data_IF_857659624040
#
_entry.id   IF_857659624040
#
_cell.length_a   1.000
_cell.length_b   1.000
_cell.length_c   1.000
_cell.angle_alpha   90.00
_cell.angle_beta   90.00
_cell.angle_gamma   90.00
#
_symmetry.space_group_name_H-M   'P 1'
#
loop_
_entity.id
_entity.type
_entity.pdbx_description
1 polymer ?
#
# COMPACT_ATOMS: atom_id res chain seq x y z
N UNK A 1 17.97 7.04 8.81
CA UNK A 1 17.17 5.58 7.87
C UNK A 1 18.47 5.09 7.31
N UNK A 2 18.66 3.87 7.07
CA UNK A 2 19.46 3.37 6.10
C UNK A 2 19.49 3.30 5.18
N UNK A 3 20.11 3.25 3.81
CA UNK A 3 19.79 3.23 2.38
C UNK A 3 19.78 1.73 1.66
N UNK A 4 20.38 0.85 2.40
CA UNK A 4 19.73 -0.73 2.31
C UNK A 4 18.59 -0.91 2.70
N UNK A 5 17.46 -0.35 3.30
CA UNK A 5 15.98 -0.40 4.37
C UNK A 5 15.32 0.16 2.83
N UNK A 6 15.57 1.43 3.10
CA UNK A 6 14.96 2.34 1.76
C UNK A 6 15.40 1.27 0.50
N UNK A 7 15.95 1.21 -0.49
CA UNK A 7 16.17 -0.04 -1.45
C UNK A 7 15.05 -1.18 -1.03
N UNK A 8 15.59 -1.85 0.09
CA UNK A 8 14.65 -3.01 0.04
C UNK A 8 12.99 -2.76 0.18
N UNK A 9 12.73 -1.73 0.81
CA UNK A 9 11.44 -1.03 0.64
C UNK A 9 10.77 -0.84 -0.75
N UNK A 10 11.57 -0.59 -1.11
CA UNK A 10 11.06 -0.25 -3.06
C UNK A 10 11.16 -1.60 -3.83
N UNK A 11 12.27 -2.32 -3.76
CA UNK A 11 11.99 -3.95 -4.15
C UNK A 11 10.51 -4.51 -3.62
N UNK A 12 10.50 -4.71 -2.20
CA UNK A 12 9.26 -5.25 -1.45
C UNK A 12 7.80 -4.69 -2.28
N UNK A 13 7.63 -3.32 -2.25
CA UNK A 13 6.79 -2.67 -2.71
C UNK A 13 6.19 -2.98 -4.38
N UNK A 14 8.06 -3.41 -5.22
CA UNK A 14 7.55 -3.52 -6.81
C UNK A 14 7.34 -5.07 -5.99
N UNK A 15 7.54 -5.62 -5.67
CA UNK A 15 7.17 -7.55 -5.53
C UNK A 15 5.58 -7.66 -5.46
N UNK A 16 5.41 -6.47 -4.08
CA UNK A 16 3.82 -6.55 -4.02
C UNK A 16 3.27 -6.30 -5.10
N UNK A 17 3.22 -5.32 -6.28
CA UNK A 17 2.86 -5.18 -7.60
C UNK A 17 2.77 -6.09 -8.29
N UNK A 18 3.66 -6.44 -8.20
CA UNK A 18 4.14 -7.79 -9.43
C UNK A 18 3.14 -8.91 -9.04
N UNK A 19 3.21 -9.40 -7.66
CA UNK A 19 2.07 -10.61 -6.70
C UNK A 19 0.94 -10.47 -7.16
N UNK A 20 0.55 -8.66 -6.87
CA UNK A 20 -0.99 -8.63 -7.08
C UNK A 20 -1.63 -8.88 -8.03
N UNK A 21 -1.14 -8.22 -8.98
CA UNK A 21 -1.85 -7.54 -10.40
C UNK A 21 -2.35 -9.22 -11.23
N UNK A 22 -1.21 -10.41 -11.31
CA UNK A 22 -1.56 -11.89 -11.56
C UNK A 22 -2.82 -12.38 -10.58
N UNK A 23 -2.88 -12.39 -9.28
CA UNK A 23 -3.67 -12.97 -8.78
C UNK A 23 -5.06 -12.79 -8.96
N UNK A 24 -5.50 -10.69 -8.74
CA UNK A 24 -6.20 -10.66 -9.19
C UNK A 24 -7.34 -11.06 -10.33
N UNK A 25 -6.21 -11.15 -11.30
CA UNK A 25 -6.60 -12.01 -12.90
C UNK A 25 -7.38 -13.16 -12.99
N UNK A 26 -6.20 -13.96 -11.70
CA UNK A 26 -7.10 -15.53 -11.66
C UNK A 26 -7.73 -16.02 -10.73
N UNK A 27 -8.07 -14.98 -9.65
CA UNK A 27 -8.78 -15.04 -9.20
C UNK A 27 -9.98 -15.07 -10.12
N UNK A 28 -10.43 -13.77 -10.83
CA UNK A 28 -11.83 -13.31 -11.91
C UNK A 28 -11.57 -14.60 -12.59
N UNK A 29 -10.54 -14.96 -13.40
CA UNK A 29 -10.63 -16.00 -14.39
C UNK A 29 -10.95 -17.25 -13.71
N UNK A 30 -10.36 -17.71 -12.72
CA UNK A 30 -10.90 -19.12 -12.29
C UNK A 30 -11.82 -19.40 -11.15
N UNK A 31 -12.43 -18.35 -10.71
CA UNK A 31 -13.38 -19.00 -9.70
C UNK A 31 -14.85 -18.55 -10.83
N UNK A 32 -15.01 -18.36 -12.05
CA UNK A 32 -15.64 -18.14 -13.00
C UNK A 32 -15.67 -19.71 -13.66
N UNK A 33 -14.74 -20.28 -13.59
CA UNK A 33 -14.37 -21.68 -14.88
C UNK A 33 -13.57 -22.89 -14.77
N UNK A 34 -13.11 -23.10 -13.38
CA UNK A 34 -12.21 -24.69 -13.13
C UNK A 34 -12.66 -24.83 -11.87
N UNK A 35 -13.35 -24.37 -11.04
CA UNK A 35 -13.93 -25.29 -9.69
C UNK A 35 -12.26 -25.76 -9.21
N UNK A 36 -11.66 -25.63 -9.16
CA UNK A 36 -9.91 -26.41 -8.60
C UNK A 36 -10.01 -25.86 -7.49
N UNK A 37 -8.73 -26.78 -6.59
CA UNK A 37 -8.70 -26.47 -5.24
C UNK A 37 -7.59 -25.41 -5.15
N UNK A 38 -7.61 -24.59 -6.20
CA UNK A 38 -6.51 -23.35 -5.79
C UNK A 38 -7.31 -22.71 -4.34
N UNK A 39 -8.28 -22.55 -4.01
CA UNK A 39 -8.65 -22.69 -2.64
C UNK A 39 -7.25 -22.32 -1.22
N UNK A 40 -6.45 -23.74 -1.63
CA UNK A 40 -5.84 -24.00 -0.67
C UNK A 40 -4.32 -23.01 -0.79
N UNK A 41 -4.27 -22.86 -1.82
CA UNK A 41 -3.16 -21.52 -1.46
C UNK A 41 -3.26 -20.08 -1.65
N UNK A 42 -4.88 -19.79 -1.68
CA UNK A 42 -5.22 -18.41 -2.00
C UNK A 42 -4.94 -17.89 -0.27
N UNK A 43 -5.57 -18.90 1.11
CA UNK A 43 -5.00 -18.04 1.77
C UNK A 43 -3.20 -17.33 2.29
N UNK A 44 -2.83 -18.07 1.76
CA UNK A 44 -0.36 -18.20 1.68
C UNK A 44 -0.98 -16.98 1.35
N UNK A 45 -0.93 -16.65 0.19
CA UNK A 45 -1.02 -15.54 -0.84
C UNK A 45 -1.32 -13.93 -0.21
N UNK A 46 -2.55 -14.43 0.73
CA UNK A 46 -3.10 -12.67 0.97
C UNK A 46 -2.52 -12.89 2.03
N UNK A 47 -2.14 -14.08 2.89
CA UNK A 47 -1.20 -13.32 4.08
C UNK A 47 0.48 -12.62 3.38
N UNK A 48 0.83 -12.88 2.65
CA UNK A 48 2.43 -12.46 1.77
C UNK A 48 2.07 -11.45 1.48
N UNK A 49 0.80 -11.18 0.70
CA UNK A 49 0.11 -9.92 0.23
C UNK A 49 0.54 -8.77 1.22
N UNK A 50 -0.51 -9.34 2.29
CA UNK A 50 -0.67 -8.48 3.32
C UNK A 50 0.80 -8.09 3.86
N UNK A 51 1.22 -9.22 4.39
CA UNK A 51 2.61 -8.84 5.05
C UNK A 51 3.53 -7.65 4.16
N UNK A 52 3.78 -7.51 2.58
CA UNK A 52 4.79 -7.06 2.10
C UNK A 52 3.56 -4.99 1.87
N UNK A 53 2.59 -5.59 1.92
CA UNK A 53 1.56 -4.15 2.24
C UNK A 53 2.02 -3.63 3.70
N UNK A 54 1.85 -4.41 4.15
CA UNK A 54 2.18 -3.56 6.21
C UNK A 54 3.44 -3.31 5.84
N UNK A 55 4.54 -4.07 5.64
CA UNK A 55 5.77 -3.65 5.27
C UNK A 55 6.03 -2.54 4.45
N UNK A 56 5.71 -2.05 3.48
CA UNK A 56 5.44 -0.83 2.33
C UNK A 56 4.88 0.32 3.61
N UNK A 57 3.61 -0.02 4.34
CA UNK A 57 3.25 1.20 5.01
C UNK A 57 4.02 1.97 5.97
N UNK A 58 4.80 0.38 7.10
CA UNK A 58 5.57 0.48 7.88
C UNK A 58 6.87 1.76 7.68
N UNK A 59 7.73 1.32 6.40
CA UNK A 59 9.01 1.91 5.82
C UNK A 59 8.29 3.16 5.16
N UNK A 60 7.04 3.81 4.66
CA UNK A 60 6.48 4.84 4.14
C UNK A 60 6.64 5.56 5.47
N UNK A 61 5.97 5.34 6.86
CA UNK A 61 6.22 6.23 8.26
C UNK A 61 7.39 6.23 8.10
N UNK A 62 7.82 5.24 8.72
CA UNK A 62 9.52 5.50 8.63
C UNK A 62 10.12 6.91 8.67
N UNK A 63 9.98 6.53 6.98
CA UNK A 63 10.76 7.32 6.28
C UNK A 63 9.97 8.69 6.14
N UNK A 64 9.06 9.33 6.32
CA UNK A 64 8.53 10.57 6.64
C UNK A 64 8.89 11.19 8.11
N UNK A 65 8.52 9.75 9.39
CA UNK A 65 9.14 10.31 10.00
C UNK A 65 10.59 10.79 10.18
N UNK A 66 11.85 9.54 9.83
CA UNK A 66 13.39 10.21 10.04
C UNK A 66 13.87 10.24 8.90
N UNK A 67 13.23 11.18 8.24
CA UNK A 67 14.12 11.79 7.03
C UNK A 67 13.03 13.21 6.67
N UNK A 68 11.88 13.33 7.13
CA UNK A 68 11.03 14.35 6.90
C UNK A 68 10.87 14.93 8.35
N UNK A 69 10.92 14.52 9.32
CA UNK A 69 10.27 14.53 10.48
C UNK A 69 8.63 15.06 10.66
N UNK A 70 8.04 14.31 9.91
CA UNK A 70 6.46 14.35 9.55
C UNK A 70 5.91 13.53 10.14
N UNK A 71 5.34 13.61 11.13
CA UNK A 71 4.48 12.82 12.05
C UNK A 71 2.49 12.94 11.88
N UNK A 72 2.47 14.10 11.25
CA UNK A 72 0.99 14.25 11.13
C UNK A 72 0.70 13.06 10.23
N UNK A 73 0.89 12.75 9.16
CA UNK A 73 1.19 11.16 8.53
C UNK A 73 0.33 10.09 9.19
N UNK A 74 1.16 10.25 10.53
CA UNK A 74 0.68 9.03 11.19
C UNK A 74 -0.34 7.77 11.50
N UNK A 75 -1.37 8.27 11.61
CA UNK A 75 -2.71 8.52 11.59
C UNK A 75 -3.17 7.38 10.29
N UNK A 76 -2.93 8.87 9.47
CA UNK A 76 -3.56 8.13 8.04
C UNK A 76 -2.86 6.84 7.60
N UNK A 77 -1.54 6.73 7.96
CA UNK A 77 -1.08 5.43 7.54
C UNK A 77 -1.32 4.25 8.41
N UNK A 78 -1.53 4.81 9.79
CA UNK A 78 -2.30 3.54 10.45
C UNK A 78 -3.34 2.95 10.28
N UNK A 79 -4.36 4.07 9.41
CA UNK A 79 -5.56 3.30 9.44
C UNK A 79 -5.41 2.68 7.80
N UNK A 80 -4.52 3.51 7.07
CA UNK A 80 -4.26 2.50 5.89
C UNK A 80 -4.19 0.72 6.47
N UNK A 81 -2.86 0.79 7.23
CA UNK A 81 -2.46 -0.87 7.53
C UNK A 81 -3.58 -1.67 8.38
N UNK A 82 -4.12 -0.87 9.17
CA UNK A 82 -5.34 -1.11 10.03
C UNK A 82 -6.73 -1.84 8.89
N UNK A 83 -6.51 -1.39 7.56
CA UNK A 83 -7.52 -1.61 5.97
C UNK A 83 -7.36 -2.09 5.73
N UNK A 84 -5.95 -2.80 5.89
CA UNK A 84 -5.11 -4.14 4.99
C UNK A 84 -5.72 -5.23 5.90
N UNK A 85 -5.58 -5.12 6.88
CA UNK A 85 -5.63 -6.24 8.35
C UNK A 85 -7.44 -6.74 8.46
N UNK A 86 -7.83 -5.72 8.40
CA UNK A 86 -9.06 -5.75 8.39
C UNK A 86 -9.68 -6.77 6.58
N UNK A 87 -9.20 -5.90 6.03
CA UNK A 87 -9.48 -6.80 4.30
C UNK A 87 -8.94 -8.32 4.73
N UNK A 88 -7.67 -8.66 4.92
CA UNK A 88 -7.24 -9.68 5.18
C UNK A 88 -7.78 -10.80 6.05
N UNK A 89 -8.69 -10.36 7.52
CA UNK A 89 -9.05 -10.93 7.80
C UNK A 89 -10.44 -11.62 7.54
N UNK A 90 -11.25 -10.45 6.29
CA UNK A 90 -12.39 -10.96 5.95
C UNK A 90 -12.24 -11.75 4.81
N UNK A 91 -10.85 -11.99 4.06
CA UNK A 91 -10.95 -13.06 2.84
C UNK A 91 -10.52 -14.14 3.51
N UNK A 92 -10.02 -14.65 4.85
CA UNK A 92 -9.85 -15.25 5.80
C UNK A 92 -11.02 -16.16 6.08
N UNK A 93 -11.94 -15.21 6.71
CA UNK A 93 -13.60 -15.49 6.83
C UNK A 93 -14.41 -16.23 5.82
N UNK A 94 -14.26 -15.59 4.83
CA UNK A 94 -14.56 -15.97 3.56
C UNK A 94 -14.49 -17.53 3.17
N UNK A 95 -13.05 -17.32 3.19
CA UNK A 95 -12.41 -18.87 3.17
C UNK A 95 -12.87 -19.93 3.98
N UNK A 96 -12.84 -19.57 5.24
CA UNK A 96 -12.89 -20.84 6.46
C UNK A 96 -14.50 -20.96 6.39
N UNK A 97 -15.25 -19.91 6.00
CA UNK A 97 -17.34 -20.31 6.16
C UNK A 97 -17.45 -20.17 4.80
N UNK A 98 -17.71 -21.57 3.96
CA UNK A 98 -17.85 -21.41 2.46
C UNK A 98 -19.47 -21.04 2.49
N UNK A 99 -20.35 -21.22 3.35
CA UNK A 99 -21.44 -20.63 3.51
C UNK A 99 -21.91 -19.23 3.73
N UNK A 100 -20.45 -18.53 3.65
CA UNK A 100 -20.95 -17.06 3.91
C UNK A 100 -20.93 -16.45 2.03
N UNK A 101 -20.75 -17.45 1.44
CA UNK A 101 -19.54 -16.89 -0.01
C UNK A 101 -20.55 -16.09 -0.58
N UNK A 102 -19.86 -15.48 -1.45
CA UNK A 102 -20.67 -14.35 -2.23
C UNK A 102 -21.52 -15.36 -3.42
N UNK A 103 -22.59 -15.90 -3.39
CA UNK A 103 -23.04 -15.93 -4.47
C UNK A 103 -24.76 -17.16 -4.24
N UNK A 104 -24.88 -17.44 -2.82
CA UNK A 104 -26.42 -17.95 -2.70
C UNK A 104 -27.07 -17.26 -1.74
N UNK A 105 -27.05 -16.28 -0.43
CA UNK A 105 -28.00 -15.93 -0.01
C UNK A 105 -26.80 -14.61 1.01
N UNK A 106 -26.17 -14.07 1.02
CA UNK A 106 -25.54 -12.99 1.75
C UNK A 106 -24.91 -11.63 1.00
N UNK A 107 -25.76 -11.24 0.03
CA UNK A 107 -25.64 -10.50 -1.02
C UNK A 107 -25.49 -8.52 -0.20
N UNK A 108 -26.39 -8.74 0.53
CA UNK A 108 -26.56 -6.96 1.18
C UNK A 108 -25.28 -6.47 2.16
N UNK A 109 -24.83 -7.71 3.16
CA UNK A 109 -24.09 -7.18 4.66
C UNK A 109 -22.69 -7.33 3.80
N UNK A 110 -22.23 -8.01 3.05
CA UNK A 110 -21.21 -7.86 2.35
C UNK A 110 -21.09 -7.24 1.34
N UNK A 111 -21.85 -6.55 0.75
CA UNK A 111 -21.98 -5.45 -0.22
C UNK A 111 -21.49 -3.94 0.52
N UNK A 112 -22.93 -3.76 1.36
CA UNK A 112 -22.14 -2.94 2.17
C UNK A 112 -20.90 -2.83 3.14
N UNK A 113 -20.22 -3.61 3.86
CA UNK A 113 -19.09 -3.77 4.18
C UNK A 113 -17.95 -3.45 2.91
N UNK A 114 -17.69 -3.64 1.46
CA UNK A 114 -16.87 -3.39 0.45
C UNK A 114 -17.30 -1.84 0.36
N UNK A 115 -18.20 -1.51 0.35
CA UNK A 115 -19.03 0.01 0.16
C UNK A 115 -18.62 0.86 1.21
N UNK A 116 -18.64 0.20 2.75
CA UNK A 116 -18.09 0.90 3.86
C UNK A 116 -16.80 1.10 3.63
N UNK A 117 -15.75 -0.07 3.74
CA UNK A 117 -14.17 -0.01 3.70
C UNK A 117 -14.03 0.84 2.68
N UNK A 118 -14.16 0.35 1.23
CA UNK A 118 -13.87 1.38 -0.02
C UNK A 118 -13.77 2.98 0.76
N UNK A 119 -15.25 3.55 0.92
CA UNK A 119 -15.38 4.83 1.93
C UNK A 119 -14.21 5.27 2.65
N UNK A 120 -14.12 4.12 3.54
CA UNK A 120 -13.21 4.57 4.71
C UNK A 120 -11.63 4.73 3.78
N UNK A 121 -11.50 3.80 2.98
CA UNK A 121 -9.72 3.62 2.77
C UNK A 121 -9.53 5.01 1.43
N UNK A 122 -10.94 5.31 0.93
CA UNK A 122 -11.11 6.92 0.53
C UNK A 122 -10.56 8.08 0.99
N UNK A 123 -11.27 7.83 2.54
CA UNK A 123 -11.23 9.47 3.53
C UNK A 123 -9.44 9.19 3.63
N UNK A 124 -9.24 7.78 3.90
CA UNK A 124 -7.99 8.17 4.38
C UNK A 124 -7.17 8.09 3.18
N UNK A 125 -7.40 7.80 2.02
CA UNK A 125 -6.33 8.28 1.34
C UNK A 125 -6.27 9.83 1.15
N UNK A 126 -7.15 10.33 1.56
CA UNK A 126 -7.45 12.20 0.88
C UNK A 126 -6.97 12.51 2.28
N UNK A 127 -7.23 12.07 3.40
CA UNK A 127 -6.11 12.68 4.26
C UNK A 127 -4.75 12.36 4.63
N UNK A 128 -4.14 11.39 4.02
CA UNK A 128 -2.55 10.73 3.41
C UNK A 128 -2.34 12.04 2.70
N UNK A 129 -2.88 12.19 1.43
CA UNK A 129 -2.29 13.06 0.48
C UNK A 129 -2.61 14.63 0.86
N UNK A 130 -3.35 14.72 1.83
CA UNK A 130 -3.64 16.57 2.17
C UNK A 130 -2.46 16.58 3.15
N UNK A 131 -1.99 15.64 4.35
CA UNK A 131 -1.46 15.45 5.00
C UNK A 131 0.38 15.70 4.34
N UNK A 132 0.77 15.13 3.34
CA UNK A 132 1.44 14.84 2.09
C UNK A 132 1.93 16.34 1.90
N UNK A 133 0.94 16.80 1.54
CA UNK A 133 0.87 18.31 0.48
C UNK A 133 1.88 19.21 1.82
N UNK A 134 1.58 19.28 3.08
CA UNK A 134 2.00 19.75 3.57
C UNK A 134 3.70 20.02 4.24
N UNK A 135 4.25 18.97 3.51
CA UNK A 135 5.81 19.14 3.86
C UNK A 135 6.45 19.89 2.62
N UNK A 136 6.92 20.92 2.86
CA UNK A 136 7.61 21.78 2.12
C UNK A 136 8.94 21.21 1.46
N UNK A 137 9.35 20.51 2.00
CA UNK A 137 11.07 20.06 1.38
C UNK A 137 10.34 17.91 1.26
N UNK A 138 9.24 18.25 0.57
CA UNK A 138 9.28 16.44 0.27
C UNK A 138 9.49 16.48 -1.46
N UNK A 139 10.40 15.76 -1.80
CA UNK A 139 10.71 15.80 -3.02
C UNK A 139 8.95 15.41 -4.03
N UNK A 140 9.39 16.02 -5.38
CA UNK A 140 7.95 16.17 -6.12
C UNK A 140 7.72 14.55 -6.60
N UNK A 141 8.08 13.89 -6.48
CA UNK A 141 7.36 12.39 -6.43
C UNK A 141 6.64 11.97 -5.00
N UNK A 142 7.13 12.21 -3.89
CA UNK A 142 6.23 12.22 -2.90
C UNK A 142 4.67 13.05 -2.73
N UNK A 143 4.86 14.19 -3.48
CA UNK A 143 3.60 14.51 -3.89
C UNK A 143 3.04 14.83 -4.71
N UNK A 144 3.40 13.76 -5.89
CA UNK A 144 2.67 12.74 -6.66
C UNK A 144 2.22 11.91 -6.32
N UNK A 145 2.81 11.12 -5.42
CA UNK A 145 2.19 10.13 -4.54
C UNK A 145 1.10 10.30 -4.14
N UNK A 146 0.90 11.44 -3.48
CA UNK A 146 -0.24 11.71 -2.52
C UNK A 146 -1.28 12.38 -3.33
N UNK A 147 -1.01 13.33 -4.30
CA UNK A 147 -2.17 13.45 -5.59
C UNK A 147 -2.68 12.50 -5.77
N UNK A 148 -2.22 11.22 -6.50
CA UNK A 148 -2.71 9.79 -6.99
C UNK A 148 -3.29 8.88 -5.81
N UNK A 149 -2.93 9.47 -4.70
CA UNK A 149 -4.18 8.84 -3.14
C UNK A 149 -5.00 9.09 -3.10
N UNK A 150 -5.21 10.80 -3.27
CA UNK A 150 -6.15 11.49 -3.01
C UNK A 150 -7.43 11.29 -4.52
N UNK A 151 -6.52 11.19 -5.56
CA UNK A 151 -7.49 10.52 -6.96
C UNK A 151 -8.33 8.95 -6.76
N UNK A 152 -7.41 8.53 -6.59
CA UNK A 152 -7.42 6.76 -5.88
C UNK A 152 -8.50 6.59 -4.80
N UNK A 153 -8.69 7.73 -3.75
CA UNK A 153 -9.81 7.70 -2.69
C UNK A 153 -10.66 8.31 -3.10
N UNK A 154 -10.69 9.56 -4.26
CA UNK A 154 -11.63 9.57 -4.72
C UNK A 154 -13.03 9.15 -5.23
N UNK A 155 -11.82 8.42 -6.15
CA UNK A 155 -12.50 6.91 -6.97
C UNK A 155 -13.29 6.09 -5.97
N UNK A 156 -12.67 5.79 -4.91
CA UNK A 156 -12.97 4.17 -3.85
C UNK A 156 -14.57 5.10 -3.14
N UNK A 157 -14.39 6.10 -2.98
CA UNK A 157 -15.70 6.68 -2.40
C UNK A 157 -16.96 6.37 -3.65
N UNK A 158 -16.05 6.94 -5.02
CA UNK A 158 -17.46 6.30 -5.79
C UNK A 158 -17.80 5.02 -6.64
N UNK A 159 -18.42 4.24 -5.77
CA UNK A 159 -18.51 2.80 -6.07
C UNK A 159 -18.34 2.18 -7.45
N UNK A 160 -18.73 3.44 -8.23
CA UNK A 160 -19.12 3.04 -10.09
C UNK A 160 -17.64 2.91 -10.54
N UNK A 161 -16.70 3.74 -9.88
CA UNK A 161 -15.53 3.84 -10.33
C UNK A 161 -14.40 3.02 -9.60
N UNK A 162 -14.51 1.92 -8.77
CA UNK A 162 -13.80 1.52 -7.85
C UNK A 162 -12.62 0.38 -8.93
N UNK A 163 -13.09 0.33 -10.38
CA UNK A 163 -12.03 -0.74 -11.07
C UNK A 163 -10.74 0.44 -11.46
N UNK A 164 -11.34 1.59 -11.49
CA UNK A 164 -10.55 2.81 -12.20
C UNK A 164 -9.47 2.88 -10.72
N UNK A 165 -10.13 3.04 -9.71
CA UNK A 165 -9.53 3.31 -8.38
C UNK A 165 -8.62 2.36 -8.17
N UNK A 166 -8.41 0.98 -8.55
CA UNK A 166 -7.33 -0.06 -8.34
C UNK A 166 -6.57 0.50 -9.08
N UNK A 167 -6.95 0.61 -10.73
CA UNK A 167 -5.19 0.85 -11.78
C UNK A 167 -4.58 2.25 -11.22
N UNK A 168 -5.51 3.36 -10.77
CA UNK A 168 -4.47 4.48 -10.18
C UNK A 168 -4.05 4.25 -8.66
N UNK A 169 -4.55 3.28 -7.83
CA UNK A 169 -3.70 2.63 -6.81
C UNK A 169 -2.21 1.80 -7.08
N UNK A 170 -2.48 1.32 -8.56
CA UNK A 170 -1.24 0.25 -8.78
C UNK A 170 -0.14 1.81 -9.44
N UNK A 171 -0.37 2.21 -10.06
CA UNK A 171 0.48 3.53 -10.28
C UNK A 171 0.92 4.34 -9.52
N UNK A 172 -0.52 4.94 -8.19
CA UNK A 172 0.67 5.03 -6.85
C UNK A 172 1.68 4.39 -6.52
N UNK A 173 1.26 3.17 -6.47
CA UNK A 173 2.40 2.44 -5.72
C UNK A 173 3.82 2.13 -6.76
N UNK A 174 3.61 2.23 -7.94
CA UNK A 174 4.78 2.53 -9.09
C UNK A 174 5.56 3.93 -8.53
N UNK A 175 4.58 5.23 -8.47
CA UNK A 175 5.48 6.14 -7.65
C UNK A 175 6.12 6.25 -6.58
N UNK A 176 5.35 5.46 -5.31
CA UNK A 176 5.76 5.32 -3.94
C UNK A 176 7.34 4.30 -4.00
N UNK A 177 7.56 2.97 -4.66
CA UNK A 177 8.74 2.55 -5.47
C UNK A 177 9.88 3.33 -5.72
N UNK A 178 9.67 4.61 -6.58
CA UNK A 178 10.37 5.92 -7.00
C UNK A 178 10.45 6.11 -6.28
N UNK A 179 9.70 7.06 -4.93
CA UNK A 179 10.21 7.64 -4.10
C UNK A 179 11.36 7.12 -2.89
N UNK A 180 10.61 5.82 -2.91
CA UNK A 180 12.33 5.02 -1.94
C UNK A 180 13.12 4.96 -2.51
N UNK A 181 13.16 4.69 -3.89
CA UNK A 181 14.61 4.30 -4.30
C UNK A 181 15.25 6.12 -4.43
N UNK A 182 14.53 6.81 -5.37
CA UNK A 182 15.31 8.28 -4.82
C UNK A 182 15.73 8.90 -3.44
N UNK A 183 14.88 8.74 -2.80
CA UNK A 183 15.07 8.55 -1.40
C UNK A 183 16.44 8.30 -1.10
N UNK A 184 16.77 6.45 -1.67
CA UNK A 184 17.58 5.46 -1.02
C UNK A 184 18.99 6.72 -1.62
N UNK A 185 18.91 7.41 -2.64
CA UNK A 185 20.01 7.74 -3.17
C UNK A 185 20.69 9.16 -3.00
N UNK A 186 19.39 9.82 -2.55
CA UNK A 186 20.22 10.96 -1.51
C UNK A 186 20.58 10.38 -0.22
N UNK A 187 20.28 9.23 0.49
CA UNK A 187 21.41 9.30 1.59
C UNK A 187 22.78 8.68 0.53
N UNK A 188 22.89 8.22 -0.37
CA UNK A 188 24.01 7.91 -0.88
C UNK A 188 25.26 8.87 -0.91
N UNK A 189 24.50 10.51 -1.27
CA UNK A 189 25.64 11.45 -1.77
C UNK A 189 25.58 12.02 -0.22
N UNK A 190 24.42 11.97 0.83
CA UNK A 190 24.75 12.51 1.60
C UNK A 190 25.90 12.14 2.53
N UNK A 191 26.03 11.08 2.69
CA UNK A 191 27.12 10.16 3.27
C UNK A 191 28.30 10.39 2.98
N UNK A 192 28.38 10.49 1.27
CA UNK A 192 29.35 10.74 0.88
C UNK A 192 30.15 12.19 0.75
N UNK A 193 29.42 13.24 1.12
CA UNK A 193 30.18 15.18 1.60
C UNK A 193 30.53 14.85 3.01
N UNK A 194 30.22 13.99 3.55
CA UNK A 194 30.87 14.45 5.38
C UNK A 194 31.93 13.76 4.94
N UNK A 195 33.32 15.28 4.66
CA UNK A 195 34.41 14.81 5.04
C UNK A 195 35.21 13.98 5.98
N UNK A 196 35.11 13.33 5.90
CA UNK A 196 36.37 12.20 6.82
C UNK A 196 37.28 13.14 7.60
N UNK A 197 36.55 13.71 8.85
CA UNK A 197 37.81 14.30 9.31
C UNK A 197 38.37 13.51 10.16
N UNK A 198 39.46 13.02 9.21
CA UNK A 198 41.03 12.10 9.97
C UNK A 198 41.20 12.91 11.32
N UNK A 199 41.12 12.27 12.50
CA UNK A 199 41.83 12.80 13.28
C UNK A 199 43.28 12.84 12.83
N UNK A 200 44.14 13.68 13.01
CA UNK A 200 45.52 13.99 12.66
C UNK A 200 45.57 13.87 14.27
N UNK A 201 45.99 12.72 14.97
CA UNK A 201 46.88 12.26 16.40
C UNK A 201 48.11 12.25 15.76
N UNK A 202 48.99 13.17 16.29
CA UNK A 202 49.82 13.42 16.53
C UNK A 202 50.94 12.56 17.45
#
# INVERSE_FOLDING_TARGET
>A
MNRERLMTAGWVCLWGVVLTIPLEIVRGVLVSKVGLPLSLFSPFIVLATTGLSLYVWYELREMLNKTYHFASADNAILGMATLVLIWTAVNFFDFMVPQLRIGQHSSGVLLLFYVVTGVVRGVLGILLATELRRVEDAPQSLKTFGVLSMISGVMFCTVILIPLAALVSVVAKIVLIYVFWETSEFYKYAVSTTPTQRTMTR
#
